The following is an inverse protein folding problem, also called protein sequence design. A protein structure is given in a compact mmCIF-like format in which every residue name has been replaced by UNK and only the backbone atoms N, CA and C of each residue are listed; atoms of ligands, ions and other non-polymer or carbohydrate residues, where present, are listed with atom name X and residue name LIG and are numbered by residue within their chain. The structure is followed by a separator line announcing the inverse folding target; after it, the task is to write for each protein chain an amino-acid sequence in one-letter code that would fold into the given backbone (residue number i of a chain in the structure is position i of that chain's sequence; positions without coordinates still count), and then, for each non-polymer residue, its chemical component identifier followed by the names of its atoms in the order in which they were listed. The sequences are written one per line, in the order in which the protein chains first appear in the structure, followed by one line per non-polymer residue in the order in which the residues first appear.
data_IF_921325258751
#
_entry.id   IF_921325258751
#
_cell.length_a   1.000
_cell.length_b   1.000
_cell.length_c   1.000
_cell.angle_alpha   90.00
_cell.angle_beta   90.00
_cell.angle_gamma   90.00
#
_symmetry.space_group_name_H-M   'P 1'
#
loop_
_entity.id
_entity.type
_entity.pdbx_description
1 polymer ?
#
# COMPACT_ATOMS: atom_id res chain seq x y z
N UNK A 1 0.02 -8.40 14.38
CA UNK A 1 0.97 -9.10 15.60
C UNK A 1 0.89 -8.26 16.42
N UNK A 2 1.44 -8.31 17.64
CA UNK A 2 1.04 -7.89 19.19
C UNK A 2 2.22 -6.72 19.33
N UNK A 3 1.48 -5.61 20.20
CA UNK A 3 2.38 -4.91 20.32
C UNK A 3 4.10 -5.12 21.42
N UNK A 4 3.92 -6.17 21.88
CA UNK A 4 5.16 -6.73 22.63
C UNK A 4 6.09 -7.71 22.25
N UNK A 5 5.04 -8.26 20.93
CA UNK A 5 6.34 -8.95 20.10
C UNK A 5 7.01 -8.20 19.29
N UNK A 6 6.20 -6.63 19.49
CA UNK A 6 7.09 -5.65 18.11
C UNK A 6 8.20 -4.59 19.14
N UNK A 7 7.92 -4.99 20.68
CA UNK A 7 8.74 -4.10 21.68
C UNK A 7 10.30 -5.37 22.26
N UNK A 8 10.07 -6.32 22.07
CA UNK A 8 10.92 -7.73 22.05
C UNK A 8 11.98 -7.58 20.91
N UNK A 9 11.01 -7.77 19.36
CA UNK A 9 11.90 -7.34 18.51
C UNK A 9 13.09 -6.45 18.09
N UNK A 10 12.54 -5.15 18.58
CA UNK A 10 13.39 -3.81 18.48
C UNK A 10 14.31 -3.56 19.73
N UNK A 11 14.21 -4.40 20.88
CA UNK A 11 14.73 -4.46 22.25
C UNK A 11 14.28 -3.56 22.95
N UNK A 12 12.95 -3.00 23.03
CA UNK A 12 12.41 -1.58 23.67
C UNK A 12 12.51 -2.32 25.07
N UNK A 13 13.47 -1.34 25.42
CA UNK A 13 13.84 -1.52 27.01
C UNK A 13 12.62 -0.09 28.26
N UNK A 14 11.99 0.44 27.59
CA UNK A 14 10.99 1.64 28.13
C UNK A 14 9.62 1.31 28.83
N UNK A 15 8.63 2.28 28.79
CA UNK A 15 7.92 1.88 29.31
C UNK A 15 6.75 1.22 28.13
N UNK A 16 5.92 -0.24 28.45
CA UNK A 16 5.04 -0.55 27.56
C UNK A 16 3.84 0.26 27.35
N UNK A 17 3.65 0.83 28.63
CA UNK A 17 2.22 1.64 28.09
C UNK A 17 2.59 2.17 26.97
N UNK A 18 3.58 2.96 27.24
CA UNK A 18 3.92 3.85 26.58
C UNK A 18 4.33 3.53 24.99
N UNK A 19 4.69 2.45 24.89
CA UNK A 19 5.29 2.06 23.74
C UNK A 19 3.90 1.51 22.88
N UNK A 20 2.86 0.99 23.80
CA UNK A 20 1.67 0.54 22.98
C UNK A 20 1.03 1.65 22.33
N UNK A 21 0.82 2.74 22.92
CA UNK A 21 0.46 4.04 22.27
C UNK A 21 0.53 4.16 21.39
N UNK A 22 2.29 4.73 21.23
CA UNK A 22 2.68 4.94 19.82
C UNK A 22 2.99 3.77 18.97
N UNK A 23 2.98 2.57 19.00
CA UNK A 23 2.54 1.34 18.30
C UNK A 23 0.93 2.06 17.80
N UNK A 24 0.13 2.18 18.58
CA UNK A 24 -1.17 2.05 18.09
C UNK A 24 -1.88 3.23 16.54
N UNK A 25 -0.93 4.59 17.06
CA UNK A 25 -0.93 5.74 16.44
C UNK A 25 -0.48 5.87 15.15
N UNK A 26 0.71 4.40 14.79
CA UNK A 26 1.69 4.37 13.48
C UNK A 26 0.41 3.36 13.07
N UNK A 27 0.03 2.07 13.60
CA UNK A 27 -0.57 1.07 13.17
C UNK A 27 -1.33 1.24 11.59
N UNK A 28 -2.08 2.46 11.26
CA UNK A 28 -2.74 2.97 10.41
C UNK A 28 -1.80 3.14 8.97
N UNK A 29 -0.60 3.73 9.20
CA UNK A 29 -0.16 4.50 7.88
C UNK A 29 0.50 2.55 7.23
N UNK A 30 1.03 1.93 8.15
CA UNK A 30 1.47 0.67 7.82
C UNK A 30 0.27 -0.45 7.45
N UNK A 31 -1.08 -0.37 7.34
CA UNK A 31 -2.20 -1.26 6.82
C UNK A 31 -1.81 -1.49 5.50
N UNK A 32 -2.17 -2.63 4.94
CA UNK A 32 -2.23 -3.04 3.91
C UNK A 32 -3.13 -2.14 2.80
N UNK A 33 -2.70 -1.78 2.03
CA UNK A 33 -3.79 -0.91 0.72
C UNK A 33 -5.00 -1.72 0.64
N UNK A 34 -6.24 -0.80 0.87
CA UNK A 34 -7.51 -1.80 0.65
C UNK A 34 -7.31 -2.45 -1.11
N UNK A 35 -7.96 -3.52 -0.56
CA UNK A 35 -8.09 -4.41 -1.75
C UNK A 35 -8.93 -4.11 -2.84
N UNK A 36 -9.42 -3.11 -2.75
CA UNK A 36 -10.88 -2.21 -3.39
C UNK A 36 -10.09 -1.06 -4.08
N UNK A 37 -8.99 -0.74 -3.51
CA UNK A 37 -7.99 0.41 -3.98
C UNK A 37 -6.79 -0.34 -4.76
N UNK A 38 -6.88 -1.58 -5.14
CA UNK A 38 -5.83 -2.08 -5.83
C UNK A 38 -6.98 -2.55 -7.74
N UNK A 39 -6.37 -1.79 -8.50
CA UNK A 39 -6.73 -1.74 -9.85
C UNK A 39 -5.98 -2.87 -10.19
N UNK A 40 -6.51 -4.34 -10.81
CA UNK A 40 -5.64 -5.14 -11.20
C UNK A 40 -6.14 -5.80 -12.87
N UNK A 41 -4.74 -5.54 -13.58
CA UNK A 41 -5.53 -5.67 -15.13
C UNK A 41 -4.63 -7.15 -15.69
N UNK A 42 -5.90 -8.51 -15.64
CA UNK A 42 -5.32 -9.00 -15.75
C UNK A 42 -5.32 -9.09 -17.45
N UNK A 43 -3.90 -10.15 -18.04
CA UNK A 43 -4.05 -9.68 -19.26
C UNK A 43 -5.47 -10.24 -20.39
N UNK A 44 -5.61 -9.25 -21.68
CA UNK A 44 -6.90 -9.30 -22.29
C UNK A 44 -8.10 -9.11 -21.47
N UNK A 45 -8.46 -8.60 -20.59
CA UNK A 45 -9.34 -7.73 -19.79
C UNK A 45 -9.20 -6.35 -19.59
N UNK A 46 -8.63 -5.60 -19.95
CA UNK A 46 -8.88 -3.99 -20.95
C UNK A 46 -7.61 -3.85 -22.17
N UNK A 47 -8.37 -3.39 -22.98
CA UNK A 47 -8.04 -2.85 -24.60
C UNK A 47 -8.27 -1.55 -24.87
N UNK A 48 -7.29 -1.13 -25.26
CA UNK A 48 -7.35 0.65 -25.86
C UNK A 48 -8.03 0.14 -26.69
N UNK A 49 -9.11 0.93 -26.93
CA UNK A 49 -9.79 0.89 -28.36
C UNK A 49 -9.68 1.89 -29.04
N UNK A 50 -9.04 3.13 -28.85
CA UNK A 50 -9.20 4.80 -29.10
C UNK A 50 -7.71 4.58 -29.89
N UNK A 51 -7.05 3.66 -30.38
CA UNK A 51 -5.45 3.96 -31.39
C UNK A 51 -6.01 4.70 -32.97
N UNK A 52 -6.62 5.84 -32.71
CA UNK A 52 -6.55 6.74 -33.95
C UNK A 52 -5.60 7.60 -34.35
N UNK A 53 -4.69 7.01 -35.03
CA UNK A 53 -3.86 8.03 -35.20
C UNK A 53 -4.35 9.14 -36.40
N UNK A 54 -4.14 10.43 -36.00
CA UNK A 54 -4.57 11.03 -37.97
C UNK A 54 -3.70 10.79 -38.97
N UNK A 55 -4.32 11.02 -40.42
CA UNK A 55 -3.77 10.84 -41.18
C UNK A 55 -2.17 11.38 -41.27
N UNK A 56 -0.98 10.65 -41.73
CA UNK A 56 0.32 11.57 -41.17
C UNK A 56 0.32 12.60 -42.32
N UNK A 57 0.84 14.07 -42.05
CA UNK A 57 0.58 15.17 -43.08
C UNK A 57 2.55 14.46 -44.28
N UNK A 58 2.19 14.52 -45.59
CA UNK A 58 2.95 14.19 -46.49
C UNK A 58 3.33 15.38 -47.23
N UNK A 59 4.61 15.75 -46.92
CA UNK A 59 5.25 17.34 -47.58
C UNK A 59 5.60 17.18 -48.72
#
# INVERSE_FOLDING_TARGET
MPATVIAERVGWTGSIAWFRERVRAIRPEYLPADPVDRLEHPPGRAIQCDLWFPAPKVA
#
